data_IF_303465429178
#
_entry.id   IF_303465429178
#
_cell.length_a   1.000
_cell.length_b   1.000
_cell.length_c   1.000
_cell.angle_alpha   90.00
_cell.angle_beta   90.00
_cell.angle_gamma   90.00
#
_symmetry.space_group_name_H-M   'P 1'
#
loop_
_entity.id
_entity.type
_entity.pdbx_description
1 polymer ?
#
# COMPACT_ATOMS: atom_id res chain seq x y z
N UNK A 1 -5.86 -9.92 23.94
CA UNK A 1 -7.02 -9.32 23.90
C UNK A 1 -7.05 -9.45 21.90
N UNK A 2 -7.61 -9.90 21.56
CA UNK A 2 -7.62 -9.98 20.21
C UNK A 2 -8.85 -8.56 20.04
N UNK A 3 -9.35 -7.49 19.47
CA UNK A 3 -10.28 -6.88 19.15
C UNK A 3 -11.34 -7.36 18.16
N UNK A 4 -10.94 -7.80 17.82
CA UNK A 4 -11.99 -8.72 16.89
C UNK A 4 -12.96 -9.70 17.31
N UNK A 5 -12.51 -9.92 18.77
CA UNK A 5 -13.34 -10.68 19.42
C UNK A 5 -13.88 -10.40 20.63
N UNK A 6 -13.87 -9.05 20.45
CA UNK A 6 -14.60 -8.25 22.26
C UNK A 6 -15.53 -7.03 21.62
N UNK A 7 -16.12 -6.55 20.39
CA UNK A 7 -16.60 -5.81 19.42
C UNK A 7 -15.93 -4.04 19.71
N UNK A 8 -15.25 -4.30 20.53
CA UNK A 8 -14.25 -2.71 20.56
C UNK A 8 -13.30 -2.20 19.39
N UNK A 9 -14.03 -2.52 18.06
CA UNK A 9 -13.51 -2.09 17.17
C UNK A 9 -12.82 -0.22 17.10
N UNK A 10 -13.69 0.12 17.96
CA UNK A 10 -12.65 2.07 18.11
C UNK A 10 -11.83 1.73 18.22
N UNK A 11 -11.58 1.17 19.26
CA UNK A 11 -10.03 0.74 19.47
C UNK A 11 -8.98 0.83 18.39
N UNK A 12 -9.69 0.31 17.44
CA UNK A 12 -8.74 0.44 16.39
C UNK A 12 -8.56 1.73 15.16
N UNK A 13 -9.76 2.47 15.67
CA UNK A 13 -9.57 4.07 14.75
C UNK A 13 -8.40 4.80 14.65
N UNK A 14 -7.32 4.47 16.03
CA UNK A 14 -6.26 5.13 16.30
C UNK A 14 -5.37 4.46 15.22
N UNK A 15 -5.43 3.65 14.95
CA UNK A 15 -4.35 2.51 14.17
C UNK A 15 -4.77 2.88 12.81
N UNK A 16 -6.09 2.81 12.43
CA UNK A 16 -6.74 3.10 11.12
C UNK A 16 -6.40 4.73 10.46
N UNK A 17 -6.31 5.46 11.60
CA UNK A 17 -6.19 6.82 11.54
C UNK A 17 -4.88 6.70 11.00
N UNK A 18 -3.93 6.32 11.50
CA UNK A 18 -2.16 6.40 11.41
C UNK A 18 -1.60 5.59 9.96
N UNK A 19 -2.95 4.67 9.97
CA UNK A 19 -2.29 4.32 8.30
C UNK A 19 -3.16 4.27 7.13
N UNK A 20 -4.30 5.77 7.50
CA UNK A 20 -4.22 6.79 6.02
C UNK A 20 -3.08 7.61 6.09
N UNK A 21 -2.15 7.56 6.73
CA UNK A 21 -1.20 8.67 7.01
C UNK A 21 0.15 8.09 5.65
N UNK A 22 0.18 7.02 5.67
CA UNK A 22 0.74 6.00 4.78
C UNK A 22 0.67 5.17 3.35
N UNK A 23 -0.57 6.36 2.72
CA UNK A 23 -1.18 6.25 1.43
C UNK A 23 -1.54 7.66 1.32
N UNK A 24 -2.13 7.48 -0.19
CA UNK A 24 -2.36 8.64 -0.59
C UNK A 24 -1.26 9.19 -1.44
N UNK A 25 -1.11 11.07 -1.81
CA UNK A 25 -0.22 11.55 -2.34
C UNK A 25 1.02 11.12 -1.27
N UNK A 26 0.55 11.46 -0.14
CA UNK A 26 1.65 12.25 1.12
C UNK A 26 2.32 10.49 0.99
N UNK A 27 1.86 8.94 0.85
CA UNK A 27 2.01 7.86 0.80
C UNK A 27 2.92 7.75 -0.29
N UNK A 28 2.84 8.13 -1.45
CA UNK A 28 3.85 8.19 -2.19
C UNK A 28 4.77 8.67 -2.76
N UNK A 29 4.72 10.21 -2.02
CA UNK A 29 6.20 10.78 -1.33
C UNK A 29 7.25 10.59 -0.72
N UNK A 30 6.47 9.86 0.91
CA UNK A 30 7.27 9.39 1.49
C UNK A 30 7.91 8.28 1.24
N UNK A 31 7.38 7.07 0.33
CA UNK A 31 7.49 6.04 -0.20
C UNK A 31 9.15 5.99 -0.73
N UNK A 32 9.26 7.00 -1.54
CA UNK A 32 10.13 7.60 -2.85
C UNK A 32 10.96 8.36 -1.60
N UNK A 33 10.70 9.12 -0.96
CA UNK A 33 11.98 10.26 -0.11
C UNK A 33 12.73 8.99 1.16
N UNK A 34 11.66 7.67 1.51
CA UNK A 34 12.77 7.26 2.15
C UNK A 34 13.39 5.94 1.77
N UNK A 35 13.13 5.36 0.12
CA UNK A 35 13.93 4.67 -0.52
C UNK A 35 15.09 5.41 -1.35
N UNK A 36 14.69 6.94 -1.40
CA UNK A 36 15.90 7.60 -2.05
C UNK A 36 16.97 8.33 -1.04
N UNK A 37 16.57 8.55 -0.03
CA UNK A 37 17.66 8.74 1.19
C UNK A 37 18.69 7.57 1.69
N UNK A 38 17.89 6.26 1.77
CA UNK A 38 18.35 5.28 2.06
C UNK A 38 19.06 4.18 1.18
N UNK A 39 19.19 4.90 0.44
CA UNK A 39 19.70 4.35 -1.64
C UNK A 39 19.05 3.27 -1.61
N UNK A 40 18.21 3.03 -1.61
CA UNK A 40 17.44 1.08 -1.35
C UNK A 40 16.43 1.67 -2.80
N UNK A 41 16.95 0.69 -4.05
CA UNK A 41 15.79 -0.04 -5.42
C UNK A 41 14.68 1.07 -5.56
N UNK A 42 14.43 1.66 -6.23
CA UNK A 42 13.08 2.09 -6.30
C UNK A 42 12.09 0.83 -7.24
N UNK A 43 12.94 0.42 -7.85
CA UNK A 43 12.08 -1.19 -8.53
C UNK A 43 13.29 -2.14 -9.08
N UNK A 44 13.32 -3.47 -8.84
CA UNK A 44 13.95 -4.43 -9.67
C UNK A 44 13.24 -4.88 -10.92
N UNK A 45 14.05 -5.80 -11.57
CA UNK A 45 13.43 -6.33 -12.46
C UNK A 45 12.38 -7.73 -11.94
N UNK A 46 12.00 -7.76 -10.72
CA UNK A 46 10.72 -8.71 -10.44
C UNK A 46 10.04 -7.48 -10.21
N UNK A 47 10.34 -6.80 -10.07
CA UNK A 47 8.66 -5.24 -9.79
C UNK A 47 7.42 -6.13 -11.25
N UNK A 48 6.41 -5.57 -9.92
CA UNK A 48 5.14 -6.05 -10.90
C UNK A 48 5.10 -4.96 -11.71
N UNK A 49 4.14 -5.25 -13.05
CA UNK A 49 4.31 -4.29 -14.23
C UNK A 49 2.91 -4.53 -14.58
N UNK A 50 2.06 -3.98 -13.57
CA UNK A 50 0.67 -3.67 -14.08
C UNK A 50 0.25 -2.84 -15.18
N UNK A 51 -0.62 -2.86 -15.64
CA UNK A 51 -0.60 -1.78 -17.09
C UNK A 51 -1.76 -0.94 -16.85
N UNK A 52 -2.43 -1.75 -15.86
CA UNK A 52 -4.33 -1.70 -15.47
C UNK A 52 -4.54 -1.85 -14.41
N UNK A 53 -5.13 -0.46 -13.65
CA UNK A 53 -5.85 -1.04 -12.16
C UNK A 53 -6.46 -2.51 -11.65
N UNK A 54 -7.34 -3.01 -12.59
CA UNK A 54 -7.67 -4.57 -12.49
C UNK A 54 -6.74 -5.10 -11.99
N UNK A 55 -5.15 -5.10 -13.06
CA UNK A 55 -4.14 -6.24 -12.50
C UNK A 55 -3.33 -5.46 -11.66
N UNK A 56 -3.36 -4.51 -10.95
CA UNK A 56 -2.92 -3.73 -9.84
C UNK A 56 -3.24 -4.58 -8.85
N UNK A 57 -4.59 -4.86 -8.89
CA UNK A 57 -5.35 -5.50 -7.21
C UNK A 57 -5.22 -6.82 -7.59
N UNK A 58 -5.02 -7.60 -8.81
CA UNK A 58 -4.97 -8.91 -8.88
C UNK A 58 -3.92 -9.23 -8.89
N UNK A 59 -2.45 -8.27 -8.90
CA UNK A 59 -0.79 -8.57 -7.85
C UNK A 59 -0.80 -8.21 -6.79
N UNK A 60 -1.84 -7.65 -6.17
CA UNK A 60 -1.72 -7.25 -4.79
C UNK A 60 -2.38 -8.24 -4.13
N UNK A 61 -1.86 -9.60 -4.15
CA UNK A 61 -2.39 -11.10 -3.27
C UNK A 61 -2.42 -10.69 -2.07
N UNK A 62 -3.00 -11.49 -1.11
CA UNK A 62 -2.82 -11.98 0.34
C UNK A 62 -1.62 -12.87 0.72
N UNK A 63 -1.61 -13.42 -0.38
CA UNK A 63 0.13 -14.33 0.10
C UNK A 63 1.51 -13.18 -0.09
N UNK A 64 1.27 -12.47 -0.97
CA UNK A 64 2.35 -11.42 -1.06
C UNK A 64 2.63 -10.37 0.79
N UNK A 65 0.94 -9.90 1.07
CA UNK A 65 0.58 -9.43 2.27
C UNK A 65 1.36 -10.50 3.46
N UNK A 66 1.07 -11.50 3.39
CA UNK A 66 1.47 -12.62 4.39
C UNK A 66 2.95 -13.10 4.26
N UNK A 67 3.84 -12.72 3.55
CA UNK A 67 4.76 -13.21 3.20
C UNK A 67 6.42 -11.88 3.42
N UNK A 68 5.06 -10.74 3.67
CA UNK A 68 5.67 -9.28 4.30
C UNK A 68 5.75 -9.04 5.44
N UNK A 69 4.73 -9.68 6.15
CA UNK A 69 4.72 -9.46 7.47
C UNK A 69 5.45 -11.08 8.04
N UNK A 70 5.64 -11.74 7.39
CA UNK A 70 6.88 -12.83 7.96
C UNK A 70 8.28 -12.57 7.30
N UNK A 71 8.48 -11.86 6.54
CA UNK A 71 9.84 -11.43 6.62
C UNK A 71 10.11 -9.88 7.48
N UNK A 72 9.25 -9.76 8.00
CA UNK A 72 9.59 -8.78 9.10
C UNK A 72 9.46 -7.32 8.86
N UNK A 73 8.20 -7.22 7.72
CA UNK A 73 8.00 -6.19 7.25
C UNK A 73 8.85 -5.58 6.21
N UNK A 74 9.20 -5.88 5.36
CA UNK A 74 10.06 -5.48 4.18
C UNK A 74 10.18 -5.91 2.66
N UNK A 75 10.47 -5.07 1.91
CA UNK A 75 10.36 -5.18 0.47
C UNK A 75 11.43 -5.32 -0.31
N UNK A 76 11.69 -5.69 -1.25
CA UNK A 76 12.84 -5.62 -1.82
C UNK A 76 12.95 -4.46 -2.75
N UNK A 77 12.03 -3.74 -3.04
CA UNK A 77 12.31 -2.19 -3.74
C UNK A 77 10.67 -1.72 -3.40
N UNK A 78 10.44 -0.26 -3.69
CA UNK A 78 9.68 0.75 -3.97
C UNK A 78 8.39 0.19 -4.04
N UNK A 79 8.07 0.17 -5.23
CA UNK A 79 7.47 -0.40 -6.25
C UNK A 79 6.72 -1.89 -5.21
N UNK A 80 7.81 -3.02 -5.17
CA UNK A 80 7.22 -4.08 -4.46
C UNK A 80 6.54 -3.80 -3.63
N UNK A 81 6.64 -2.71 -2.62
CA UNK A 81 6.19 -2.49 -1.40
C UNK A 81 4.60 -2.45 -1.43
N UNK A 82 4.51 -1.30 -2.61
CA UNK A 82 2.80 -0.93 -3.27
C UNK A 82 2.17 -2.00 -2.63
N UNK A 83 2.45 -2.97 -3.47
CA UNK A 83 1.53 -4.66 -4.00
C UNK A 83 1.95 -5.24 -2.38
N UNK A 84 2.87 -5.35 -1.67
CA UNK A 84 3.47 -6.40 -0.24
C UNK A 84 2.33 -5.50 0.51
N UNK A 85 2.27 -4.19 0.46
CA UNK A 85 2.06 -3.59 1.43
C UNK A 85 0.38 -2.34 1.57
N UNK A 86 1.21 -1.55 0.74
CA UNK A 86 0.40 -0.44 0.80
C UNK A 86 -0.92 -0.41 0.35
N UNK A 87 -1.32 -1.11 -0.54
CA UNK A 87 -2.67 -2.01 -1.20
C UNK A 87 -3.50 -2.31 -0.36
N UNK A 88 -2.73 -2.88 0.38
CA UNK A 88 -3.30 -3.48 1.57
C UNK A 88 -3.91 -2.55 2.64
N UNK A 89 -3.16 -1.80 3.24
CA UNK A 89 -3.65 -0.73 4.00
C UNK A 89 -3.96 0.29 3.42
N UNK A 90 -4.15 0.55 2.31
CA UNK A 90 -5.36 1.68 1.68
C UNK A 90 -6.88 1.03 1.43
N UNK A 91 -6.98 -0.36 1.12
CA UNK A 91 -8.12 -1.12 1.02
C UNK A 91 -8.19 -2.55 2.02
N UNK A 92 -8.47 -1.96 3.38
CA UNK A 92 -8.60 -3.12 4.81
C UNK A 92 -10.05 -4.40 4.51
N UNK A 93 -10.32 -5.26 4.81
CA UNK A 93 -11.08 -5.92 4.46
C UNK A 93 -12.70 -4.98 5.68
N UNK A 94 -13.60 -4.45 5.04
CA UNK A 94 -14.40 -3.67 6.09
C UNK A 94 -15.10 -4.33 7.67
N UNK A 95 -14.98 -5.52 7.38
CA UNK A 95 -15.04 -6.27 8.45
C UNK A 95 -14.00 -6.22 9.87
N UNK A 96 -13.19 -5.36 9.27
CA UNK A 96 -11.96 -5.53 10.29
C UNK A 96 -11.80 -4.26 10.95
N UNK A 97 -12.10 -2.83 10.05
CA UNK A 97 -12.35 -1.45 9.72
C UNK A 97 -13.65 -1.36 10.92
N UNK A 98 -14.50 -1.66 10.46
CA UNK A 98 -16.02 -1.57 11.16
C UNK A 98 -16.17 0.51 11.19
N UNK A 99 -15.87 1.01 10.00
CA UNK A 99 -16.23 2.24 10.23
C UNK A 99 -15.82 3.44 8.97
N UNK A 100 -17.56 3.15 8.26
CA UNK A 100 -17.20 3.97 6.87
C UNK A 100 -16.50 5.20 6.20
N UNK A 101 -16.33 6.07 7.01
CA UNK A 101 -15.58 7.00 6.50
C UNK A 101 -14.28 6.63 6.44
N UNK A 102 -13.26 5.91 7.28
CA UNK A 102 -12.53 5.10 7.48
C UNK A 102 -12.11 3.94 5.71
N UNK A 103 -12.98 3.82 5.73
CA UNK A 103 -13.01 2.51 4.34
C UNK A 103 -13.25 3.21 3.24
N UNK A 104 -14.22 4.27 3.14
CA UNK A 104 -14.41 5.64 2.29
C UNK A 104 -12.83 6.25 2.13
N UNK A 105 -11.97 6.74 2.89
CA UNK A 105 -10.76 7.68 2.76
C UNK A 105 -9.94 6.81 2.67
N UNK A 106 -9.96 5.52 2.96
CA UNK A 106 -8.86 4.15 2.63
C UNK A 106 -8.71 4.42 0.81
N UNK A 107 -10.07 4.10 0.31
CA UNK A 107 -10.69 4.12 -1.05
C UNK A 107 -10.54 4.76 -1.88
N UNK A 108 -10.22 6.07 -1.44
CA UNK A 108 -10.08 6.87 -1.73
C UNK A 108 -8.61 7.69 -2.32
N UNK A 109 -7.34 7.32 -1.03
CA UNK A 109 -6.18 7.22 -1.27
C UNK A 109 -5.38 5.79 -1.78
N UNK A 110 -6.25 5.26 -2.15
CA UNK A 110 -5.42 4.34 -3.23
C UNK A 110 -5.20 4.53 -4.37
N UNK A 111 -5.92 5.47 -5.10
CA UNK A 111 -5.61 6.25 -6.30
C UNK A 111 -4.26 6.66 -6.61
N UNK A 112 -3.80 7.19 -6.18
CA UNK A 112 -2.20 7.51 -5.98
C UNK A 112 -1.19 6.39 -6.02
N UNK A 113 -1.98 5.29 -5.03
CA UNK A 113 -0.38 4.06 -5.26
C UNK A 113 -0.86 3.63 -6.40
N UNK A 114 -2.14 3.50 -6.82
CA UNK A 114 -2.59 2.76 -8.42
C UNK A 114 -1.81 3.50 -9.56
N UNK A 115 -2.31 4.71 -9.39
CA UNK A 115 -1.62 5.52 -10.60
C UNK A 115 0.01 5.00 -10.55
N UNK A 116 0.90 5.75 -9.86
CA UNK A 116 2.03 5.24 -9.47
C UNK A 116 2.59 3.70 -10.11
N UNK A 117 1.65 2.40 -9.50
CA UNK A 117 1.79 1.02 -10.03
C UNK A 117 1.99 1.09 -11.57
N UNK A 118 0.78 1.78 -12.09
CA UNK A 118 0.14 1.87 -13.51
C UNK A 118 1.50 2.45 -14.23
N UNK A 119 1.80 3.57 -13.97
CA UNK A 119 3.01 4.49 -14.46
C UNK A 119 4.20 3.55 -14.93
N UNK A 120 4.54 3.19 -13.64
CA UNK A 120 5.48 1.99 -13.72
C UNK A 120 5.31 1.15 -14.93
N UNK A 121 4.26 0.03 -14.74
CA UNK A 121 4.42 -1.10 -15.72
C UNK A 121 3.99 -0.60 -17.14
N UNK A 122 3.78 0.90 -17.34
CA UNK A 122 3.88 0.99 -18.53
C UNK A 122 5.29 1.38 -19.31
N UNK A 123 6.09 1.81 -18.46
CA UNK A 123 6.92 2.92 -18.74
C UNK A 123 8.91 2.04 -18.53
N UNK A 124 8.48 1.46 -17.39
CA UNK A 124 10.22 0.70 -16.97
C UNK A 124 10.25 1.21 -15.55
N UNK A 125 9.91 2.38 -15.18
CA UNK A 125 10.84 3.68 -14.45
C UNK A 125 9.73 3.84 -13.52
N UNK A 126 10.51 4.21 -12.66
CA UNK A 126 9.20 5.19 -11.60
C UNK A 126 8.97 6.63 -12.15
N UNK A 127 7.60 7.42 -12.09
CA UNK A 127 7.48 8.63 -12.26
C UNK A 127 7.63 9.63 -11.55
N UNK A 128 9.27 9.75 -11.66
CA UNK A 128 9.87 10.72 -10.13
C UNK A 128 8.84 12.19 -10.50
N UNK A 129 8.31 12.55 -11.70
CA UNK A 129 7.65 14.20 -11.88
C UNK A 129 6.21 13.97 -11.29
N UNK A 130 5.85 12.59 -11.28
CA UNK A 130 4.54 12.71 -10.19
C UNK A 130 4.61 11.97 -8.52
N UNK A 131 6.09 12.42 -8.39
CA UNK A 131 6.37 11.61 -7.09
C UNK A 131 6.50 13.13 -6.39
#
# INVERSE_FOLDING_TARGET
>A
MKVQETEHYYLLIPRWSDRLEAVGPIGVIRCYQYNSEHNQPLSSSSSPRAVTEKEVWELATSDRFERYQQRGGKSDDMISHYYDKLLHVASPPPEIVRNKYLEEKGRESAKDLVEMCVRFGRTGKVDEDYV
#
